data_IF_927047178221
#
_entry.id   IF_927047178221
#
_cell.length_a   1.000
_cell.length_b   1.000
_cell.length_c   1.000
_cell.angle_alpha   90.00
_cell.angle_beta   90.00
_cell.angle_gamma   90.00
#
_symmetry.space_group_name_H-M   'P 1'
#
loop_
_entity.id
_entity.type
_entity.pdbx_description
1 polymer ?
#
# COMPACT_ATOMS: atom_id res chain seq x y z
N UNK A 1 21.05 19.23 -21.06
CA UNK A 1 21.44 19.06 -19.98
C UNK A 1 21.97 17.46 -19.75
N UNK A 2 22.91 16.93 -19.24
CA UNK A 2 23.30 15.82 -19.23
C UNK A 2 22.24 14.68 -18.01
N UNK A 3 21.98 13.64 -18.51
CA UNK A 3 20.80 13.14 -17.58
C UNK A 3 21.13 12.93 -16.41
N UNK A 4 22.82 12.56 -15.87
CA UNK A 4 23.40 12.58 -14.49
C UNK A 4 23.42 13.89 -13.70
N UNK A 5 22.82 15.19 -14.40
CA UNK A 5 22.93 16.18 -14.50
C UNK A 5 21.43 16.78 -14.10
N UNK A 6 20.62 15.91 -14.40
CA UNK A 6 18.69 16.40 -14.27
C UNK A 6 18.32 15.23 -13.20
N UNK A 7 18.47 14.33 -12.57
CA UNK A 7 18.51 13.35 -11.30
C UNK A 7 18.43 14.22 -10.29
N UNK A 8 19.46 14.96 -9.75
CA UNK A 8 19.19 15.43 -8.28
C UNK A 8 18.51 17.13 -8.83
N UNK A 9 18.31 17.54 -10.16
CA UNK A 9 16.63 18.39 -10.28
C UNK A 9 15.45 18.00 -10.41
N UNK A 10 15.22 16.60 -10.63
CA UNK A 10 13.70 15.59 -10.83
C UNK A 10 13.73 15.41 -8.97
N UNK A 11 14.82 15.36 -8.38
CA UNK A 11 14.71 14.66 -6.83
C UNK A 11 14.25 16.09 -6.08
N UNK A 12 14.90 17.17 -6.44
CA UNK A 12 14.48 18.60 -5.78
C UNK A 12 12.81 18.56 -6.32
N UNK A 13 12.62 18.57 -7.47
CA UNK A 13 11.73 19.24 -8.25
C UNK A 13 10.31 18.43 -7.15
N UNK A 14 10.41 16.89 -7.14
CA UNK A 14 9.49 16.17 -6.63
C UNK A 14 8.69 16.50 -4.92
N UNK A 15 10.00 16.72 -4.38
CA UNK A 15 9.95 17.06 -3.07
C UNK A 15 9.12 18.77 -2.95
N UNK A 16 9.42 19.26 -3.91
CA UNK A 16 8.53 21.25 -4.11
C UNK A 16 7.22 20.59 -4.61
N UNK A 17 7.09 19.48 -4.87
CA UNK A 17 5.74 18.58 -5.31
C UNK A 17 4.63 17.75 -4.47
N UNK A 18 5.17 17.76 -3.18
CA UNK A 18 5.41 16.90 -2.26
C UNK A 18 5.37 15.32 -2.25
N UNK A 19 6.33 15.09 -2.85
CA UNK A 19 6.75 13.79 -2.65
C UNK A 19 7.87 13.60 -1.26
N UNK A 20 7.70 12.83 -0.65
CA UNK A 20 8.96 12.60 0.60
C UNK A 20 10.12 11.35 0.18
N UNK A 21 9.79 10.90 -0.99
CA UNK A 21 11.09 10.39 -1.53
C UNK A 21 11.17 10.10 -3.09
N UNK A 22 12.36 10.23 -3.63
CA UNK A 22 12.18 9.51 -4.95
C UNK A 22 13.66 9.37 -5.24
N UNK A 23 13.42 7.90 -6.26
CA UNK A 23 14.72 7.15 -6.93
C UNK A 23 14.26 7.06 -8.57
N UNK A 24 15.66 6.62 -8.57
CA UNK A 24 15.56 6.22 -10.23
C UNK A 24 15.94 4.56 -10.57
N UNK A 25 14.77 3.73 -10.62
CA UNK A 25 14.90 2.08 -11.06
C UNK A 25 15.45 1.95 -12.72
N UNK A 26 15.86 1.12 -12.97
CA UNK A 26 16.15 0.63 -14.62
C UNK A 26 14.79 0.27 -14.75
N UNK A 27 14.61 -0.20 -16.12
CA UNK A 27 13.57 -0.32 -16.42
C UNK A 27 12.99 -1.77 -17.10
N UNK A 28 14.04 -2.89 -16.91
CA UNK A 28 14.24 -3.86 -16.90
C UNK A 28 15.06 -4.65 -16.42
N UNK A 29 15.03 -6.63 -16.67
CA UNK A 29 16.03 -7.34 -15.67
C UNK A 29 16.03 -7.34 -14.53
N UNK A 30 14.73 -7.09 -13.88
CA UNK A 30 14.80 -7.21 -12.25
C UNK A 30 14.53 -8.17 -12.11
N UNK A 31 14.13 -9.06 -11.78
CA UNK A 31 14.49 -10.98 -11.04
C UNK A 31 13.28 -10.85 -10.41
N UNK A 32 12.83 -10.19 -9.46
CA UNK A 32 11.43 -10.12 -8.70
C UNK A 32 10.13 -9.89 -9.72
N UNK A 33 10.40 -9.39 -10.80
CA UNK A 33 9.13 -9.17 -11.79
C UNK A 33 8.85 -10.55 -12.12
N UNK A 34 9.63 -12.02 -12.40
CA UNK A 34 9.35 -12.77 -12.54
C UNK A 34 8.32 -13.48 -11.58
N UNK A 35 8.24 -13.12 -9.94
CA UNK A 35 7.23 -13.82 -8.92
C UNK A 35 6.10 -13.59 -9.17
N UNK A 36 5.80 -12.27 -10.14
CA UNK A 36 3.96 -12.67 -9.99
C UNK A 36 3.63 -13.42 -10.98
N UNK A 37 3.95 -13.96 -11.74
CA UNK A 37 3.32 -15.06 -13.28
C UNK A 37 3.33 -16.39 -12.00
N UNK A 38 4.46 -16.59 -11.18
CA UNK A 38 4.41 -17.74 -9.97
C UNK A 38 2.94 -17.54 -8.77
N UNK A 39 2.70 -16.07 -8.70
CA UNK A 39 1.87 -16.14 -7.24
C UNK A 39 0.63 -15.99 -8.45
N UNK A 40 0.32 -15.93 -9.69
CA UNK A 40 -1.07 -15.93 -10.29
C UNK A 40 -1.43 -17.33 -10.37
N UNK A 41 -0.15 -18.06 -10.76
CA UNK A 41 -0.11 -19.82 -11.01
C UNK A 41 -0.43 -20.71 -10.10
N UNK A 42 -0.17 -19.74 -8.75
CA UNK A 42 -0.77 -20.74 -6.94
C UNK A 42 -2.47 -20.13 -7.35
N UNK A 43 -2.91 -19.12 -7.91
CA UNK A 43 -4.40 -18.92 -7.74
C UNK A 43 -4.66 -18.23 -6.30
N UNK A 44 -3.51 -17.72 -6.18
CA UNK A 44 -3.12 -16.46 -4.69
C UNK A 44 -3.58 -14.90 -4.99
N UNK A 45 -4.71 -14.68 -6.29
CA UNK A 45 -5.21 -13.62 -6.64
C UNK A 45 -6.55 -13.44 -6.53
N UNK A 46 -6.84 -14.77 -6.26
CA UNK A 46 -8.43 -14.72 -6.03
C UNK A 46 -9.48 -14.57 -7.17
N UNK A 47 -10.18 -13.51 -7.13
CA UNK A 47 -11.71 -12.73 -8.10
C UNK A 47 -10.58 -11.82 -8.99
N UNK A 48 -9.77 -11.50 -8.48
CA UNK A 48 -8.96 -10.07 -9.07
C UNK A 48 -8.38 -10.56 -10.63
N UNK A 49 -9.15 -11.03 -11.33
CA UNK A 49 -9.11 -11.58 -13.13
C UNK A 49 -8.38 -10.43 -13.74
N UNK A 50 -8.35 -8.92 -13.28
CA UNK A 50 -7.84 -8.17 -14.06
C UNK A 50 -6.27 -7.80 -13.79
N UNK A 51 -5.61 -8.92 -12.85
CA UNK A 51 -4.43 -9.31 -12.68
C UNK A 51 -3.29 -10.01 -13.92
N UNK A 52 -4.30 -10.70 -13.76
CA UNK A 52 -4.24 -12.12 -15.24
C UNK A 52 -3.94 -11.32 -16.33
N UNK A 53 -5.27 -10.74 -16.95
CA UNK A 53 -5.31 -9.83 -17.96
C UNK A 53 -4.19 -8.96 -18.21
N UNK A 54 -3.57 -8.59 -16.98
CA UNK A 54 -2.46 -7.79 -17.26
C UNK A 54 -1.18 -8.29 -17.23
N UNK A 55 -0.80 -9.58 -16.45
CA UNK A 55 0.48 -9.72 -16.79
C UNK A 55 1.55 -10.25 -17.47
N UNK A 56 1.01 -9.80 -18.67
CA UNK A 56 2.43 -9.96 -19.67
C UNK A 56 3.06 -8.41 -19.64
N UNK A 57 2.01 -7.73 -19.52
CA UNK A 57 2.61 -5.89 -19.82
C UNK A 57 3.13 -5.92 -18.16
N UNK A 58 2.77 -6.71 -16.97
CA UNK A 58 3.69 -6.47 -15.78
C UNK A 58 4.93 -7.10 -15.63
N UNK A 59 5.62 -7.66 -16.65
CA UNK A 59 6.81 -9.00 -16.42
C UNK A 59 8.00 -7.41 -16.80
N UNK A 60 7.45 -6.35 -17.72
CA UNK A 60 8.76 -5.41 -18.17
C UNK A 60 8.22 -3.93 -18.15
N UNK A 61 8.94 -2.57 -17.78
CA UNK A 61 7.94 -1.14 -18.41
C UNK A 61 7.87 -1.19 -19.69
N UNK A 62 8.85 -1.95 -20.48
CA UNK A 62 8.35 -1.59 -21.84
C UNK A 62 7.08 -2.07 -22.33
N UNK A 63 6.30 -2.91 -21.45
CA UNK A 63 4.70 -3.34 -21.67
C UNK A 63 4.02 -2.07 -21.41
N UNK A 64 4.39 -0.74 -20.31
CA UNK A 64 3.73 0.32 -20.60
C UNK A 64 3.79 1.20 -21.42
N UNK A 65 5.01 1.75 -21.35
CA UNK A 65 5.53 2.07 -22.46
C UNK A 65 7.21 1.41 -23.12
N UNK A 66 6.99 1.44 -24.31
CA UNK A 66 7.86 0.75 -25.27
C UNK A 66 9.22 1.33 -25.49
N UNK A 67 9.12 3.07 -25.00
CA UNK A 67 10.40 3.71 -25.01
C UNK A 67 10.83 3.76 -23.93
N UNK A 68 10.33 2.79 -23.04
CA UNK A 68 11.39 3.11 -21.78
C UNK A 68 12.86 2.79 -21.45
N UNK A 69 13.37 4.07 -21.01
CA UNK A 69 15.04 3.63 -20.36
C UNK A 69 14.68 3.90 -18.97
N UNK A 70 14.12 4.29 -18.01
CA UNK A 70 14.47 4.85 -16.63
C UNK A 70 13.10 4.32 -15.74
N UNK A 71 12.48 4.33 -14.79
CA UNK A 71 11.33 4.30 -13.89
C UNK A 71 12.03 5.69 -12.72
N UNK A 72 10.89 6.74 -12.63
CA UNK A 72 11.29 7.51 -11.75
C UNK A 72 10.28 7.17 -10.63
N UNK A 73 10.54 6.23 -9.55
CA UNK A 73 9.65 5.96 -8.60
C UNK A 73 9.85 7.36 -7.18
N UNK A 74 8.17 7.32 -7.17
CA UNK A 74 8.23 8.14 -5.32
C UNK A 74 7.36 7.88 -4.54
N UNK A 75 7.33 8.02 -3.73
CA UNK A 75 6.73 7.46 -2.46
C UNK A 75 6.55 9.11 -1.69
N UNK A 76 5.41 8.93 -0.86
CA UNK A 76 4.86 9.82 -0.46
C UNK A 76 4.09 8.91 1.40
N UNK A 77 4.30 10.01 2.06
CA UNK A 77 3.80 9.08 3.90
C UNK A 77 2.47 9.89 3.81
N UNK A 78 1.76 8.65 4.02
CA UNK A 78 -0.21 8.94 4.47
C UNK A 78 -0.27 8.63 5.77
N UNK A 79 0.65 8.74 7.04
CA UNK A 79 0.63 7.82 8.12
C UNK A 79 0.17 9.17 8.92
N UNK A 80 -0.78 9.07 9.85
CA UNK A 80 -1.09 10.99 10.84
C UNK A 80 -1.37 9.58 12.41
N UNK A 81 -1.47 10.70 13.07
CA UNK A 81 -1.34 10.77 14.62
C UNK A 81 -2.20 9.61 15.29
N UNK A 82 -3.09 9.29 14.46
CA UNK A 82 -4.26 8.45 14.70
C UNK A 82 -3.33 7.16 15.88
N UNK A 83 -4.26 6.23 16.81
CA UNK A 83 -3.60 4.85 16.62
C UNK A 83 -3.62 4.29 16.00
N UNK A 84 -3.10 3.25 16.36
CA UNK A 84 -2.97 2.21 15.34
C UNK A 84 -4.14 0.85 15.99
N UNK A 85 -4.89 0.27 14.71
CA UNK A 85 -5.90 -0.81 15.03
C UNK A 85 -5.45 -1.95 16.64
N UNK A 86 -3.98 -2.84 16.68
CA UNK A 86 -3.57 -3.29 17.06
C UNK A 86 -3.15 -2.40 18.57
N UNK A 87 -3.77 -1.59 18.98
CA UNK A 87 -3.83 -0.43 19.93
C UNK A 87 -5.32 -0.54 20.50
N UNK A 88 -6.40 -0.56 19.85
CA UNK A 88 -7.58 -0.57 20.13
C UNK A 88 -7.97 -1.00 21.41
N UNK A 89 -8.66 -0.50 21.97
CA UNK A 89 -9.16 -1.38 23.59
C UNK A 89 -11.11 -1.26 23.78
N UNK A 90 -11.29 -0.34 22.83
CA UNK A 90 -12.95 -0.80 22.25
C UNK A 90 -13.07 -1.91 21.15
N UNK A 91 -13.67 -3.21 21.47
CA UNK A 91 -13.88 -3.81 20.46
C UNK A 91 -14.95 -3.81 19.68
N UNK A 92 -15.93 -2.25 19.67
CA UNK A 92 -16.60 -1.85 18.79
C UNK A 92 -15.87 -0.65 18.25
N UNK A 93 -15.01 -0.61 18.32
CA UNK A 93 -14.44 0.64 17.15
C UNK A 93 -14.37 0.07 15.80
N UNK A 94 -14.77 0.84 15.25
CA UNK A 94 -14.14 -0.15 13.63
C UNK A 94 -13.11 0.56 13.27
N UNK A 95 -12.28 -0.52 12.23
CA UNK A 95 -10.96 -0.16 11.47
C UNK A 95 -11.24 -0.01 9.79
N UNK A 96 -10.93 1.36 9.83
CA UNK A 96 -10.41 1.40 8.20
C UNK A 96 -8.94 1.60 7.90
N UNK A 97 -7.99 0.46 7.12
CA UNK A 97 -6.89 0.87 6.46
C UNK A 97 -6.61 2.35 6.47
N UNK A 98 -5.25 2.97 6.99
CA UNK A 98 -4.80 4.23 6.96
C UNK A 98 -5.05 4.65 5.94
N UNK A 99 -4.07 3.88 4.62
CA UNK A 99 -4.41 4.55 3.43
C UNK A 99 -5.57 5.59 2.81
N UNK A 100 -6.73 4.38 3.52
CA UNK A 100 -8.12 5.16 2.75
C UNK A 100 -8.93 6.18 3.47
N UNK A 101 -8.60 6.56 4.61
CA UNK A 101 -8.98 7.80 5.47
C UNK A 101 -9.10 9.04 4.81
N UNK A 102 -8.17 9.24 3.70
CA UNK A 102 -7.94 10.52 3.27
C UNK A 102 -9.06 11.07 1.81
N UNK A 103 -8.28 12.00 1.30
CA UNK A 103 -8.67 11.97 -0.18
C UNK A 103 -8.28 10.65 -0.84
N UNK A 104 -8.92 10.23 -2.11
CA UNK A 104 -8.37 9.43 -3.29
C UNK A 104 -6.86 9.15 -3.68
N UNK A 105 -5.45 8.89 -2.95
CA UNK A 105 -4.24 8.78 -3.41
C UNK A 105 -4.01 9.10 -4.55
N UNK A 106 -5.19 7.81 -5.37
CA UNK A 106 -4.80 7.88 -7.47
C UNK A 106 -5.12 9.32 -7.45
N UNK A 107 -5.97 10.48 -7.95
CA UNK A 107 -6.48 11.42 -7.85
C UNK A 107 -4.97 12.19 -7.43
N UNK A 108 -4.43 12.69 -6.19
CA UNK A 108 -3.67 13.19 -5.96
C UNK A 108 -2.79 13.16 -5.79
N UNK A 109 -1.94 11.66 -6.65
CA UNK A 109 -0.48 11.62 -7.02
C UNK A 109 -0.34 11.71 -8.40
N UNK A 110 -1.64 11.23 -9.26
CA UNK A 110 -1.57 11.67 -10.50
C UNK A 110 -1.89 12.93 -10.46
N UNK A 111 -2.06 14.15 -10.10
CA UNK A 111 -1.75 15.44 -10.23
C UNK A 111 -0.32 15.87 -9.72
N UNK A 112 0.22 14.78 -8.92
CA UNK A 112 1.61 15.58 -8.37
C UNK A 112 2.50 15.42 -9.10
N UNK A 113 1.84 14.41 -10.31
CA UNK A 113 3.19 13.45 -11.04
C UNK A 113 3.01 14.39 -12.69
N UNK A 114 2.10 14.67 -13.15
CA UNK A 114 1.56 15.62 -13.85
C UNK A 114 2.18 17.35 -13.82
N UNK A 115 2.16 17.57 -12.38
CA UNK A 115 3.06 18.66 -12.44
C UNK A 115 4.74 18.35 -12.51
N UNK A 116 5.09 17.21 -11.93
CA UNK A 116 6.48 17.00 -12.22
C UNK A 116 6.66 16.88 -13.97
N UNK A 117 5.86 16.09 -14.33
CA UNK A 117 6.07 15.55 -15.99
C UNK A 117 6.09 16.99 -16.48
N UNK A 118 5.01 18.29 -16.33
CA UNK A 118 4.98 19.29 -16.89
C UNK A 118 6.17 19.79 -16.87
N UNK A 119 6.60 20.20 -15.36
CA UNK A 119 8.16 20.95 -15.09
C UNK A 119 9.19 20.75 -15.60
N UNK A 120 9.48 18.94 -16.10
CA UNK A 120 10.46 17.86 -16.79
C UNK A 120 10.34 18.83 -18.05
N UNK A 121 9.51 18.99 -19.12
CA UNK A 121 9.25 19.01 -20.36
C UNK A 121 9.60 20.14 -20.30
N UNK A 122 9.62 21.73 -19.45
CA UNK A 122 9.95 22.64 -19.44
C UNK A 122 11.45 22.98 -19.15
N UNK A 123 11.97 21.89 -18.44
CA UNK A 123 13.71 22.20 -18.09
C UNK A 123 14.38 21.08 -19.14
N UNK A 124 14.48 19.97 -19.16
CA UNK A 124 14.32 19.34 -20.24
C UNK A 124 14.43 19.82 -21.97
N UNK A 125 15.27 20.29 -22.50
CA UNK A 125 14.86 20.55 -23.76
C UNK A 125 14.82 19.62 -24.77
N UNK A 126 14.85 18.21 -24.86
CA UNK A 126 15.07 17.13 -26.03
C UNK A 126 13.54 16.72 -25.73
N UNK A 127 12.80 16.44 -27.01
CA UNK A 127 11.31 15.80 -26.43
C UNK A 127 12.09 14.36 -25.61
N UNK A 128 10.93 13.95 -24.91
CA UNK A 128 10.79 12.51 -24.26
C UNK A 128 9.51 12.17 -24.39
N UNK A 129 9.14 11.31 -23.86
CA UNK A 129 7.91 10.03 -23.19
C UNK A 129 8.14 9.78 -22.13
N UNK A 130 6.92 10.32 -21.48
CA UNK A 130 6.81 10.13 -19.81
C UNK A 130 5.58 9.60 -19.80
N UNK A 131 4.98 8.41 -18.89
CA UNK A 131 4.25 7.86 -18.53
C UNK A 131 3.58 7.25 -17.17
N UNK A 132 2.72 8.36 -16.32
CA UNK A 132 2.27 8.04 -15.25
C UNK A 132 1.68 7.32 -14.42
N UNK A 133 2.09 6.32 -13.78
CA UNK A 133 1.26 5.14 -12.90
C UNK A 133 1.05 5.61 -11.30
N UNK A 134 -0.13 5.02 -10.57
CA UNK A 134 -0.26 4.78 -9.06
C UNK A 134 -1.29 3.96 -9.16
N UNK A 135 -0.87 2.67 -8.98
CA UNK A 135 -1.90 1.36 -8.68
C UNK A 135 -2.69 0.35 -9.30
N UNK A 136 -3.15 1.50 -10.74
CA UNK A 136 -4.47 1.07 -11.65
C UNK A 136 -3.76 0.79 -12.65
N UNK A 137 -2.07 0.92 -12.67
CA UNK A 137 -1.16 0.38 -14.38
C UNK A 137 -0.95 -0.97 -14.15
N UNK A 138 -0.47 -1.45 -14.94
CA UNK A 138 0.52 -2.49 -15.80
C UNK A 138 2.05 -2.76 -14.91
N UNK A 139 1.77 -1.79 -13.69
CA UNK A 139 3.36 -1.66 -13.17
C UNK A 139 3.75 -2.55 -11.66
N UNK A 140 4.85 -2.70 -11.49
CA UNK A 140 5.04 -4.02 -10.12
C UNK A 140 5.68 -3.08 -9.32
N UNK A 141 5.24 -1.71 -8.85
CA UNK A 141 5.54 -1.02 -7.98
C UNK A 141 6.36 -0.63 -6.59
N UNK A 142 6.22 -1.80 -6.12
CA UNK A 142 7.30 -2.47 -5.25
C UNK A 142 8.29 -2.87 -5.56
N UNK A 143 8.42 -3.57 -6.63
CA UNK A 143 9.78 -4.25 -7.16
C UNK A 143 10.46 -2.35 -7.78
N UNK A 144 9.95 -2.01 -8.43
CA UNK A 144 10.38 -0.94 -9.06
C UNK A 144 11.28 0.00 -7.60
N UNK A 145 10.65 0.30 -6.78
CA UNK A 145 10.90 0.97 -5.46
C UNK A 145 11.86 0.36 -4.90
N UNK A 146 12.15 -0.84 -4.87
CA UNK A 146 13.32 -1.92 -4.84
C UNK A 146 14.22 -1.09 -5.36
N UNK A 147 14.11 -1.30 -6.39
CA UNK A 147 15.42 -1.43 -7.18
C UNK A 147 15.62 0.67 -7.70
N UNK A 148 14.90 1.39 -7.13
CA UNK A 148 14.95 2.76 -7.03
C UNK A 148 15.82 2.89 -5.51
N UNK A 149 15.98 2.22 -4.71
CA UNK A 149 16.14 2.65 -3.40
C UNK A 149 15.52 3.47 -2.59
N UNK A 150 14.29 3.40 -2.45
CA UNK A 150 13.12 4.03 -1.97
C UNK A 150 12.94 3.01 -0.59
N UNK A 151 13.02 1.45 -0.70
CA UNK A 151 13.08 0.74 0.36
C UNK A 151 13.12 -0.44 -0.32
N UNK A 152 12.74 -1.69 0.74
CA UNK A 152 13.11 -3.33 0.40
C UNK A 152 11.47 -3.76 0.71
N UNK A 153 11.54 -4.83 -0.63
CA UNK A 153 10.06 -5.72 0.07
C UNK A 153 10.23 -6.62 1.27
N UNK A 154 9.25 -5.64 2.14
CA UNK A 154 9.39 -6.62 3.61
C UNK A 154 8.84 -8.33 3.47
N UNK A 155 9.16 -8.91 4.46
CA UNK A 155 8.35 -10.09 4.80
C UNK A 155 6.76 -9.83 4.51
N UNK A 156 5.94 -9.07 5.09
CA UNK A 156 4.58 -8.45 4.91
C UNK A 156 4.20 -8.30 3.44
N UNK A 157 5.18 -8.27 2.35
CA UNK A 157 5.51 -7.67 1.01
C UNK A 157 4.51 -6.35 1.28
N UNK A 158 5.21 -5.92 1.47
CA UNK A 158 4.99 -4.03 1.76
C UNK A 158 6.60 -3.64 1.60
N UNK A 159 6.75 -2.30 0.57
CA UNK A 159 7.90 -2.00 0.88
C UNK A 159 7.96 -1.13 1.98
N UNK A 160 9.15 -0.84 2.73
CA UNK A 160 9.32 -0.16 3.74
C UNK A 160 10.86 0.77 3.47
N UNK A 161 10.78 1.83 3.81
CA UNK A 161 11.72 2.19 4.11
C UNK A 161 12.22 2.87 5.78
N UNK A 162 13.24 2.66 5.53
CA UNK A 162 14.30 2.89 7.09
C UNK A 162 14.02 4.22 8.06
N UNK A 163 13.93 5.28 7.24
CA UNK A 163 13.22 6.48 7.63
C UNK A 163 11.73 6.56 7.65
N UNK A 164 10.87 6.46 6.65
CA UNK A 164 9.38 6.79 6.29
C UNK A 164 8.74 5.57 6.71
N UNK A 165 9.22 4.48 7.20
CA UNK A 165 8.44 3.55 7.53
C UNK A 165 7.71 2.44 6.57
N UNK A 166 6.94 1.84 6.23
CA UNK A 166 6.17 1.60 5.10
C UNK A 166 4.47 2.12 4.54
N UNK A 167 4.44 2.84 5.91
CA UNK A 167 3.28 4.16 5.59
C UNK A 167 3.33 5.04 4.55
N UNK A 168 3.68 4.08 3.37
CA UNK A 168 3.77 5.14 2.21
C UNK A 168 3.11 4.90 0.71
N UNK A 169 2.38 5.64 0.16
CA UNK A 169 2.00 5.46 -1.03
C UNK A 169 3.29 5.07 -2.24
N UNK A 170 3.17 4.53 -3.31
CA UNK A 170 3.80 4.63 -4.43
C UNK A 170 3.71 5.51 -5.79
N UNK A 171 4.03 5.77 -6.44
CA UNK A 171 3.74 6.31 -7.67
C UNK A 171 4.80 6.13 -8.92
N UNK A 172 4.99 5.53 -10.04
CA UNK A 172 5.61 5.80 -11.12
C UNK A 172 5.76 7.10 -12.16
N UNK A 173 6.68 7.53 -12.58
CA UNK A 173 6.62 7.99 -13.93
C UNK A 173 8.07 6.82 -15.17
N UNK A 174 7.09 6.32 -16.08
CA UNK A 174 7.84 5.29 -16.81
C UNK A 174 8.31 6.41 -17.52
N UNK A 175 10.23 6.68 -17.91
CA UNK A 175 10.17 7.87 -18.82
C UNK A 175 11.53 7.16 -19.91
N UNK A 176 10.85 7.82 -21.13
CA UNK A 176 11.91 7.29 -21.89
C UNK A 176 13.84 7.93 -22.09
N UNK A 177 13.77 8.95 -20.93
CA UNK A 177 14.64 9.39 -20.43
C UNK A 177 15.91 8.40 -19.80
N UNK A 178 17.02 8.65 -20.41
CA UNK A 178 18.13 7.32 -20.14
C UNK A 178 19.19 8.07 -18.67
N UNK A 179 17.82 7.89 -17.25
CA UNK A 179 18.83 8.13 -16.18
C UNK A 179 19.39 7.43 -15.19
N UNK A 180 20.60 7.60 -14.76
CA UNK A 180 21.08 6.74 -13.98
C UNK A 180 20.48 6.41 -12.92
N UNK A 181 20.45 4.77 -12.70
CA UNK A 181 19.45 4.49 -11.95
C UNK A 181 20.24 4.66 -10.25
N UNK A 182 19.52 4.40 -9.18
CA UNK A 182 19.72 4.40 -7.65
C UNK A 182 20.55 3.18 -7.13
N UNK A 183 20.90 3.47 -6.21
CA UNK A 183 20.93 1.84 -5.72
C UNK A 183 20.14 0.96 -4.88
N UNK A 184 20.16 -0.43 -5.01
CA UNK A 184 19.18 -0.88 -5.00
C UNK A 184 18.89 -0.79 -3.14
N UNK A 185 17.74 -0.81 -2.68
CA UNK A 185 17.45 -0.63 -0.64
C UNK A 185 18.22 -2.48 -0.36
N UNK A 186 18.61 -2.28 0.49
CA UNK A 186 19.29 -3.68 0.77
C UNK A 186 18.14 -3.99 2.13
N UNK A 187 17.50 -5.65 2.09
CA UNK A 187 17.08 -6.14 2.74
C UNK A 187 17.38 -6.26 4.58
N UNK A 188 16.16 -5.37 5.28
CA UNK A 188 16.39 -5.30 6.86
C UNK A 188 15.49 -5.81 7.65
N UNK A 189 14.68 -6.47 6.79
CA UNK A 189 14.39 -7.73 7.91
C UNK A 189 14.58 -8.72 8.71
N UNK A 190 15.46 -9.06 8.25
CA UNK A 190 16.47 -10.05 9.03
C UNK A 190 15.81 -11.08 9.49
N UNK A 191 15.41 -11.46 11.14
CA UNK A 191 15.33 -12.70 11.73
C UNK A 191 13.68 -12.54 11.85
N UNK A 192 13.54 -11.28 11.84
CA UNK A 192 12.58 -10.38 12.31
C UNK A 192 11.00 -11.38 11.63
N UNK A 193 10.02 -12.23 12.43
CA UNK A 193 8.79 -12.72 12.09
C UNK A 193 7.46 -11.95 12.71
N UNK A 194 7.47 -10.29 13.08
CA UNK A 194 6.31 -10.26 13.90
C UNK A 194 4.94 -10.27 12.77
N UNK A 195 4.85 -9.68 11.56
CA UNK A 195 4.35 -9.49 10.52
C UNK A 195 3.37 -11.07 10.43
N UNK A 196 4.54 -12.19 10.16
CA UNK A 196 4.09 -13.28 9.95
C UNK A 196 2.75 -13.90 11.46
N UNK A 197 3.31 -14.10 11.98
CA UNK A 197 2.94 -14.15 13.45
C UNK A 197 1.73 -13.02 13.92
N UNK A 198 1.53 -12.39 13.43
CA UNK A 198 0.40 -11.34 14.05
C UNK A 198 -0.60 -11.16 12.55
N UNK A 199 -0.13 -11.76 11.46
CA UNK A 199 -1.26 -11.88 10.62
C UNK A 199 -2.80 -12.82 11.09
N UNK A 200 -3.68 -12.15 11.11
CA UNK A 200 -4.77 -13.09 11.50
C UNK A 200 -5.55 -14.19 10.93
N UNK A 201 -5.35 -14.27 9.74
CA UNK A 201 -5.69 -14.93 8.79
C UNK A 201 -4.46 -15.92 7.93
N UNK A 202 -3.38 -16.15 8.76
CA UNK A 202 -2.38 -16.53 8.35
C UNK A 202 -2.09 -16.18 6.55
N UNK A 203 -2.55 -15.04 6.38
CA UNK A 203 -2.30 -14.90 4.70
C UNK A 203 -1.23 -14.76 4.02
N UNK A 204 -0.19 -14.37 4.56
CA UNK A 204 1.53 -14.62 4.96
C UNK A 204 2.05 -15.89 5.08
N UNK A 205 1.68 -16.32 3.67
CA UNK A 205 1.94 -18.14 4.39
C UNK A 205 3.93 -18.15 3.90
N UNK A 206 4.48 -17.14 3.93
CA UNK A 206 5.96 -17.53 3.76
C UNK A 206 6.58 -15.77 3.65
N UNK A 207 7.69 -15.81 4.30
CA UNK A 207 8.63 -14.69 4.20
C UNK A 207 8.30 -13.73 2.85
N UNK A 208 7.63 -12.87 2.45
CA UNK A 208 7.33 -12.46 1.19
C UNK A 208 6.20 -12.94 0.12
N UNK A 209 5.11 -13.73 0.77
CA UNK A 209 4.66 -14.71 -0.07
C UNK A 209 3.15 -14.22 0.77
N UNK A 210 1.97 -13.57 -0.18
CA UNK A 210 0.49 -13.55 0.20
C UNK A 210 -0.27 -14.44 -0.40
N UNK A 211 -1.15 -15.01 0.29
CA UNK A 211 -2.31 -15.78 -0.15
C UNK A 211 -3.47 -14.44 -0.41
N UNK A 212 -3.94 -13.65 -1.30
CA UNK A 212 -4.82 -12.46 -1.16
C UNK A 212 -5.93 -13.42 -0.63
N UNK A 213 -6.49 -14.70 -1.15
CA UNK A 213 -7.65 -15.17 -1.03
C UNK A 213 -7.99 -14.58 0.44
N UNK A 214 -7.31 -14.93 1.74
CA UNK A 214 -7.53 -15.25 3.30
C UNK A 214 -6.47 -13.37 3.95
N UNK A 215 -6.02 -12.86 2.94
CA UNK A 215 -5.66 -11.51 3.57
C UNK A 215 -7.17 -10.61 3.34
N UNK A 216 -7.45 -10.16 4.90
CA UNK A 216 -8.23 -9.14 5.58
C UNK A 216 -8.65 -7.93 4.55
N UNK A 217 -7.39 -7.65 3.72
CA UNK A 217 -7.56 -6.51 3.10
C UNK A 217 -8.20 -6.83 1.59
N UNK A 218 -7.56 -8.26 1.38
CA UNK A 218 -9.00 -8.46 0.29
C UNK A 218 -9.99 -8.72 -0.14
N UNK A 219 -10.61 -9.67 1.26
CA UNK A 219 -11.54 -10.22 1.73
C UNK A 219 -12.47 -8.82 1.87
N UNK A 220 -11.90 -7.46 2.46
CA UNK A 220 -13.06 -6.22 3.00
C UNK A 220 -12.81 -5.28 1.15
N UNK A 221 -12.19 -5.75 0.32
CA UNK A 221 -11.92 -4.64 -0.42
C UNK A 221 -11.93 -5.06 -2.12
N UNK A 222 -11.51 -6.52 -2.31
CA UNK A 222 -12.40 -7.05 -3.28
C UNK A 222 -12.76 -8.21 -3.88
N UNK A 223 -12.90 -8.81 -2.81
CA UNK A 223 -13.79 -10.34 -2.75
C UNK A 223 -15.51 -9.80 -2.71
N UNK A 224 -15.77 -9.91 -4.00
CA UNK A 224 -17.47 -9.26 -3.78
C UNK A 224 -18.40 -10.14 -3.34
N UNK A 225 -18.43 -11.16 -3.16
CA UNK A 225 -19.43 -12.15 -2.58
C UNK A 225 -18.98 -12.21 -0.64
N UNK A 226 -19.75 -13.65 -0.54
CA UNK A 226 -19.55 -13.51 0.96
C UNK A 226 -17.89 -13.87 1.23
N UNK A 227 -17.59 -13.65 2.58
CA UNK A 227 -16.51 -13.86 2.67
C UNK A 227 -16.27 -15.43 3.74
N UNK A 228 -15.19 -16.30 3.20
CA UNK A 228 -15.46 -17.75 4.17
C UNK A 228 -15.78 -17.78 5.27
N UNK A 229 -16.77 -18.54 5.87
CA UNK A 229 -17.24 -18.61 7.36
C UNK A 229 -16.18 -18.68 8.04
N UNK A 230 -15.25 -19.59 7.70
CA UNK A 230 -13.69 -19.41 8.40
C UNK A 230 -12.91 -18.26 9.17
N UNK A 231 -12.92 -17.60 7.89
CA UNK A 231 -11.92 -15.86 7.76
C UNK A 231 -12.80 -14.87 8.99
N UNK A 232 -14.58 -15.03 8.57
CA UNK A 232 -15.40 -14.05 9.13
C UNK A 232 -14.91 -13.82 10.10
N UNK A 233 -14.00 -14.66 11.80
CA UNK A 233 -14.01 -14.28 12.81
C UNK A 233 -12.82 -13.37 13.15
N UNK A 234 -11.63 -13.67 12.14
CA UNK A 234 -10.75 -13.16 11.89
C UNK A 234 -10.06 -11.73 11.38
N UNK A 235 -11.48 -11.47 11.08
CA UNK A 235 -11.70 -9.90 10.43
C UNK A 235 -11.84 -9.26 11.44
N UNK A 236 -11.87 -9.36 12.33
CA UNK A 236 -12.23 -8.56 13.76
C UNK A 236 -13.40 -7.43 13.17
N UNK A 237 -12.93 -6.36 13.68
CA UNK A 237 -14.03 -4.84 13.75
C UNK A 237 -13.67 -4.23 12.25
N UNK A 238 -12.54 -5.05 11.29
CA UNK A 238 -11.74 -4.26 10.05
C UNK A 238 -13.06 -4.05 9.30
N UNK A 239 -13.38 -3.29 9.25
CA UNK A 239 -14.58 -2.49 7.52
C UNK A 239 -14.12 -2.40 6.64
N UNK A 240 -12.70 -1.98 6.40
CA UNK A 240 -12.00 -1.58 5.00
C UNK A 240 -10.92 -1.69 5.36
N UNK A 241 -9.73 -2.76 4.31
CA UNK A 241 -8.17 -3.09 4.64
C UNK A 241 -7.86 -3.13 6.03
N UNK A 242 -6.91 -3.54 6.08
CA UNK A 242 -5.83 -3.99 7.20
C UNK A 242 -4.84 -3.54 7.38
N UNK A 243 -4.20 -3.14 8.58
CA UNK A 243 -2.61 -2.71 8.59
C UNK A 243 -1.79 -3.50 9.96
N UNK A 244 -2.76 -4.30 10.13
CA UNK A 244 -1.79 -4.99 11.44
C UNK A 244 -0.10 -5.51 11.34
N UNK A 245 0.02 -6.17 9.43
CA UNK A 245 1.16 -6.66 9.14
C UNK A 245 2.24 -5.46 9.39
N UNK A 246 2.08 -4.19 8.91
CA UNK A 246 2.97 -2.52 9.06
C UNK A 246 2.80 -2.26 10.65
N UNK A 247 1.80 -2.33 10.91
CA UNK A 247 1.88 -2.17 12.27
C UNK A 247 2.79 -2.29 13.10
N UNK A 248 2.51 -4.20 13.31
CA UNK A 248 3.47 -4.69 14.36
C UNK A 248 4.95 -4.47 13.61
N UNK A 249 5.15 -3.80 12.26
CA UNK A 249 6.33 -3.58 11.98
C UNK A 249 7.91 -2.75 12.45
N UNK A 250 8.68 -3.07 12.85
CA UNK A 250 9.43 -1.88 13.64
C UNK A 250 9.66 -0.93 13.21
N UNK A 251 9.81 -0.77 11.88
CA UNK A 251 10.28 0.14 11.32
C UNK A 251 8.75 1.50 11.10
N UNK A 252 7.60 0.80 11.73
CA UNK A 252 6.86 2.29 11.88
C UNK A 252 6.36 2.69 13.32
N UNK A 253 7.30 2.33 14.06
CA UNK A 253 6.99 2.37 15.62
C UNK A 253 7.84 4.21 15.51
N UNK A 254 8.24 4.68 14.29
CA UNK A 254 8.90 5.90 14.30
C UNK A 254 8.57 6.12 12.84
N UNK A 255 7.66 5.76 12.08
CA UNK A 255 7.34 6.29 11.14
C UNK A 255 6.60 7.49 11.22
N UNK A 256 7.23 8.83 10.04
CA UNK A 256 6.74 9.88 10.80
C UNK A 256 5.56 10.22 9.95
N UNK A 257 4.55 11.39 10.48
CA UNK A 257 3.23 11.65 10.46
C UNK A 257 3.31 12.29 9.26
N UNK A 258 2.28 12.42 8.27
CA UNK A 258 1.89 13.71 7.71
C UNK A 258 1.20 14.44 7.90
N UNK A 259 1.38 15.84 7.50
CA UNK A 259 0.62 16.87 8.04
C UNK A 259 -0.52 17.45 6.22
N UNK A 260 -0.28 16.13 5.43
CA UNK A 260 -1.06 16.77 4.27
C UNK A 260 -2.14 17.00 4.54
N UNK A 261 -3.40 17.91 4.15
CA UNK A 261 -4.91 17.58 4.51
C UNK A 261 -5.23 16.16 3.74
N UNK A 262 -4.33 16.32 2.40
CA UNK A 262 -5.22 15.17 1.82
C UNK A 262 -5.15 13.91 2.73
N UNK A 263 -4.18 13.40 3.02
CA UNK A 263 -4.57 12.03 3.90
C UNK A 263 -5.39 11.99 5.22
N UNK A 264 -5.02 13.30 5.84
CA UNK A 264 -5.89 13.14 7.45
C UNK A 264 -7.69 12.31 7.29
N UNK A 265 -7.72 11.81 8.55
CA UNK A 265 -9.17 10.94 8.71
C UNK A 265 -10.72 11.74 8.29
N UNK A 266 -11.32 11.42 7.34
CA UNK A 266 -12.24 12.21 7.13
C UNK A 266 -13.09 12.02 8.43
N UNK A 267 -14.05 13.01 8.89
CA UNK A 267 -14.70 13.13 10.06
C UNK A 267 -16.16 11.83 9.81
N UNK A 268 -16.73 11.36 8.74
CA UNK A 268 -17.05 10.16 8.98
C UNK A 268 -16.58 8.99 9.11
N UNK A 269 -15.36 8.74 9.06
CA UNK A 269 -14.57 7.69 9.59
C UNK A 269 -13.97 7.60 10.86
N UNK A 270 -13.24 8.82 10.99
CA UNK A 270 -12.80 8.93 12.05
C UNK A 270 -13.46 9.08 13.65
N UNK A 271 -12.40 7.95 14.20
CA UNK A 271 -12.97 7.26 15.81
C UNK A 271 -14.06 6.24 15.37
N UNK A 272 -14.97 6.35 15.07
CA UNK A 272 -16.65 5.10 14.61
C UNK A 272 -16.58 4.01 14.85
N UNK A 273 -17.24 3.54 15.84
CA UNK A 273 -18.19 3.04 16.20
C UNK A 273 -18.75 1.48 15.03
N UNK A 274 -18.91 -0.03 15.10
CA UNK A 274 -19.11 -0.37 13.97
C UNK A 274 -20.27 0.13 14.01
N UNK A 275 -21.17 0.09 15.40
CA UNK A 275 -23.04 0.42 15.51
C UNK A 275 -23.16 1.59 14.39
N UNK A 276 -22.48 3.04 14.60
CA UNK A 276 -22.58 4.07 13.82
C UNK A 276 -22.31 3.44 12.04
N UNK A 277 -21.28 2.99 11.66
CA UNK A 277 -21.16 2.71 11.06
C UNK A 277 -22.47 1.74 9.93
N UNK A 278 -22.75 0.79 10.69
CA UNK A 278 -23.99 0.51 10.40
C UNK A 278 -25.16 0.99 10.11
N UNK A 279 -25.94 1.97 11.20
CA UNK A 279 -26.55 2.55 10.82
C UNK A 279 -26.43 4.04 9.87
N UNK A 280 -25.23 4.40 9.54
CA UNK A 280 -25.22 5.32 8.36
C UNK A 280 -26.10 5.47 7.29
N UNK A 281 -27.00 6.15 6.65
CA UNK A 281 -27.85 5.99 5.77
C UNK A 281 -26.99 6.03 4.03
N UNK A 282 -28.02 5.14 3.09
CA UNK A 282 -27.12 4.93 2.00
C UNK A 282 -26.98 6.17 1.39
N UNK A 283 -26.99 7.31 1.59
CA UNK A 283 -27.24 8.86 1.03
C UNK A 283 -25.91 9.31 1.94
N UNK A 284 -25.45 8.97 3.13
CA UNK A 284 -24.57 9.56 3.71
C UNK A 284 -23.39 8.42 3.27
N UNK A 285 -23.24 7.82 2.94
CA UNK A 285 -22.53 6.08 2.48
C UNK A 285 -22.31 7.07 1.21
N UNK A 286 -22.95 7.32 -0.07
CA UNK A 286 -22.91 7.61 -1.07
C UNK A 286 -21.88 8.82 -0.66
N UNK A 287 -22.26 10.01 -0.43
CA UNK A 287 -21.04 11.11 0.20
C UNK A 287 -20.02 10.81 0.93
N UNK A 288 -19.89 10.05 1.56
CA UNK A 288 -18.42 9.76 2.28
C UNK A 288 -17.93 9.19 1.48
N UNK A 289 -18.08 8.66 0.24
CA UNK A 289 -17.57 7.54 -0.50
C UNK A 289 -17.07 8.46 -2.17
N UNK A 290 -17.36 9.70 -2.16
CA UNK A 290 -17.43 11.04 -3.30
C UNK A 290 -15.66 10.86 -2.87
N UNK A 291 -14.64 10.59 -3.83
CA UNK A 291 -13.60 10.95 -4.16
C UNK A 291 -12.40 9.99 -2.46
N UNK A 292 -13.19 8.99 -2.44
CA UNK A 292 -12.40 7.98 -1.49
C UNK A 292 -12.55 6.68 -2.08
N UNK A 293 -10.61 6.41 -2.42
CA UNK A 293 -10.28 5.01 -2.00
C UNK A 293 -11.43 3.88 -1.73
N UNK A 294 -11.69 3.96 -0.77
CA UNK A 294 -13.06 2.95 0.10
C UNK A 294 -14.53 2.84 -1.09
N UNK A 295 -14.65 4.16 -2.13
CA UNK A 295 -15.23 3.46 -3.38
C UNK A 295 -15.40 2.11 -4.18
N UNK A 296 -13.73 1.51 -3.77
CA UNK A 296 -13.34 0.29 -4.68
C UNK A 296 -13.99 -1.08 -3.76
N UNK A 297 -14.44 -0.82 -3.04
CA UNK A 297 -15.42 -2.06 -2.37
C UNK A 297 -16.77 -2.30 -2.81
N UNK A 298 -17.33 -0.97 -3.31
CA UNK A 298 -18.80 -0.50 -3.52
C UNK A 298 -19.48 -1.22 -2.13
N UNK A 299 -20.67 -0.04 -2.39
CA UNK A 299 -21.85 0.00 -1.18
C UNK A 299 -22.18 -1.49 -0.71
N UNK A 300 -22.04 -2.19 -1.24
CA UNK A 300 -22.61 -3.80 -1.36
C UNK A 300 -21.63 -4.48 -0.10
N UNK A 301 -20.07 -4.38 -0.55
CA UNK A 301 -19.32 -4.39 -0.09
C UNK A 301 -19.11 -3.80 1.49
N UNK A 302 -19.21 -2.86 1.12
CA UNK A 302 -18.86 -2.32 2.51
C UNK A 302 -20.16 -2.64 3.63
N UNK A 303 -21.23 -2.62 3.15
CA UNK A 303 -22.62 -3.13 4.21
C UNK A 303 -22.33 -4.66 4.14
N UNK A 304 -21.92 -5.52 3.60
CA UNK A 304 -21.23 -6.42 4.21
C UNK A 304 -20.18 -6.44 5.59
N UNK A 305 -19.16 -5.69 5.19
CA UNK A 305 -18.27 -5.90 6.07
C UNK A 305 -18.49 -4.90 8.04
N UNK A 306 -19.44 -3.79 7.25
CA UNK A 306 -19.90 -3.59 8.53
C UNK A 306 -20.69 -4.72 9.59
N UNK A 307 -21.80 -5.28 8.83
CA UNK A 307 -22.17 -5.96 9.48
C UNK A 307 -21.39 -7.33 9.59
N UNK A 308 -20.24 -7.55 9.09
CA UNK A 308 -19.71 -9.10 9.55
C UNK A 308 -18.62 -8.40 10.72
N UNK A 309 -18.12 -7.22 10.40
CA UNK A 309 -17.40 -6.25 12.00
C UNK A 309 -18.61 -6.34 13.20
N UNK A 310 -19.78 -5.55 12.73
CA UNK A 310 -20.87 -5.84 13.83
C UNK A 310 -20.47 -7.06 14.72
N UNK A 311 -20.57 -8.48 13.71
CA UNK A 311 -21.03 -9.87 14.50
C UNK A 311 -19.58 -10.14 15.60
N UNK A 312 -18.26 -9.90 14.62
CA UNK A 312 -17.19 -10.01 15.56
C UNK A 312 -17.73 -9.20 16.57
N UNK A 313 -17.69 -8.09 16.94
CA UNK A 313 -17.87 -6.97 17.85
C UNK A 313 -18.64 -7.35 19.37
N UNK A 314 -19.57 -8.38 18.40
CA UNK A 314 -20.40 -8.83 20.02
C UNK A 314 -20.10 -10.35 20.37
N UNK A 315 -19.68 -10.80 19.68
CA UNK A 315 -18.82 -12.36 19.47
C UNK A 315 -17.58 -12.10 20.72
N UNK A 316 -17.12 -13.20 21.38
CA UNK A 316 -16.30 -13.81 22.66
C UNK A 316 -14.87 -13.12 22.13
N UNK A 317 -14.24 -12.04 22.35
CA UNK A 317 -13.46 -11.38 22.00
C UNK A 317 -11.95 -12.26 22.29
N UNK A 318 -11.61 -12.81 22.40
CA UNK A 318 -10.82 -13.99 23.27
C UNK A 318 -9.80 -14.17 22.40
N UNK A 319 -10.05 -14.13 20.90
CA UNK A 319 -9.35 -14.68 20.23
C UNK A 319 -8.05 -13.49 19.61
N UNK A 320 -8.54 -12.63 19.45
CA UNK A 320 -7.68 -11.30 19.15
C UNK A 320 -6.69 -11.09 20.41
N UNK A 321 -6.30 -11.88 21.43
CA UNK A 321 -5.42 -11.26 22.36
C UNK A 321 -4.25 -12.57 22.95
N UNK A 322 -3.22 -12.73 21.91
CA UNK A 322 -2.07 -12.83 22.31
C UNK A 322 -1.36 -13.09 21.22
N UNK A 323 -0.86 -11.31 21.32
CA UNK A 323 0.75 -11.91 21.01
C UNK A 323 1.03 -9.93 20.96
N UNK A 324 1.20 -9.45 22.24
CA UNK A 324 2.06 -8.07 22.65
C UNK A 324 3.71 -9.16 22.29
N UNK A 325 4.76 -8.48 21.25
CA UNK A 325 5.80 -9.04 21.68
C UNK A 325 6.12 -8.11 22.50
N UNK A 326 6.41 -8.70 23.94
CA UNK A 326 7.24 -8.33 24.64
C UNK A 326 8.57 -7.68 24.41
N UNK A 327 9.21 -6.95 25.20
CA UNK A 327 10.76 -6.07 24.51
C UNK A 327 11.91 -7.32 24.48
N UNK A 328 12.50 -7.32 23.57
CA UNK A 328 13.43 -8.47 23.21
C UNK A 328 14.03 -8.57 24.08
N UNK A 329 14.28 -9.89 24.76
CA UNK A 329 14.93 -10.12 25.94
C UNK A 329 16.43 -10.28 25.53
N UNK A 330 17.57 -9.30 26.39
CA UNK A 330 18.81 -10.14 26.16
C UNK A 330 19.65 -10.98 25.60
N UNK A 331 19.00 -11.91 25.69
CA UNK A 331 19.94 -13.55 26.26
C UNK A 331 20.14 -14.07 24.17
N UNK A 332 18.97 -13.58 23.21
CA UNK A 332 18.85 -14.23 22.04
C UNK A 332 20.87 -13.64 21.01
N UNK A 333 21.69 -14.17 21.80
CA UNK A 333 22.80 -13.73 21.33
C UNK A 333 23.57 -15.01 21.87
N UNK A 334 23.52 -15.92 21.01
CA UNK A 334 24.90 -16.99 20.79
C UNK A 334 24.84 -17.48 19.97
#
# INVERSE_FOLDING_TARGET
MLPSEFVPLIKQQSRAFGFDACGIAPPSGLPELSAFKEWLARGYAGEMTFLERSADLRADAHGALESARSVIVLATVYNTERPFSIDATDPRQAHISRYAWGDDYHHVLMRRMDQLIAWMHQVHTEPFNAAPYVDTGPVQERVFARHAGIGWIGKNCCVINPELGSFIFLSEIICSLELPPDVPAADRCGACTLCLRACPTQALVAPGVLDARRCISYLTIEQRGEIPDELKPAVGTHVYGCDICQEVCPYNATAPESGDPAWQPRSVWDGRSVDELLHLSDADLKTALVNSAMSRARKAGLRRNFQVAADNAGGDTTLGRRVHPGPPHPEDGA
#
